data_IF_352448571376
#
_entry.id   IF_352448571376
#
_cell.length_a   1.000
_cell.length_b   1.000
_cell.length_c   1.000
_cell.angle_alpha   90.00
_cell.angle_beta   90.00
_cell.angle_gamma   90.00
#
_symmetry.space_group_name_H-M   'P 1'
#
loop_
_entity.id
_entity.type
_entity.pdbx_description
1 polymer ?
#
# COMPACT_ATOMS: atom_id res chain seq x y z
N UNK A 1 8.80 28.13 7.05
CA UNK A 1 9.84 28.80 5.62
C UNK A 1 9.08 29.93 4.78
N UNK A 2 9.73 30.93 4.46
CA UNK A 2 9.39 32.12 3.84
C UNK A 2 9.59 32.15 3.04
N UNK A 3 8.96 32.89 1.86
CA UNK A 3 8.37 33.03 0.34
C UNK A 3 10.12 33.16 -0.01
N UNK A 4 10.92 33.70 0.96
CA UNK A 4 12.15 33.85 0.03
C UNK A 4 13.17 32.52 0.29
N UNK A 5 12.98 32.12 1.30
CA UNK A 5 13.75 30.67 1.67
C UNK A 5 13.13 29.35 0.63
N UNK A 6 12.08 29.88 -0.19
CA UNK A 6 11.43 28.93 -1.06
C UNK A 6 12.08 29.35 -2.44
N UNK A 7 11.90 30.58 -2.41
CA UNK A 7 12.46 30.86 -4.15
C UNK A 7 13.96 30.49 -4.21
N UNK A 8 14.87 30.64 -3.28
CA UNK A 8 16.40 29.95 -2.89
C UNK A 8 16.33 28.55 -2.94
N UNK A 9 14.75 27.80 -2.43
CA UNK A 9 15.33 26.23 -2.53
C UNK A 9 15.09 25.72 -3.34
N UNK A 10 14.14 26.48 -4.88
CA UNK A 10 13.47 25.88 -6.03
C UNK A 10 14.05 26.38 -7.07
N UNK A 11 15.24 26.65 -6.93
CA UNK A 11 16.59 26.89 -8.07
C UNK A 11 17.14 25.58 -8.27
N UNK A 12 16.49 25.12 -9.58
CA UNK A 12 16.76 23.35 -10.14
C UNK A 12 16.18 22.56 -9.73
N UNK A 13 14.91 22.35 -8.83
CA UNK A 13 14.38 20.88 -9.03
C UNK A 13 12.69 21.47 -8.96
N UNK A 14 11.95 20.24 -9.94
CA UNK A 14 10.79 19.95 -9.27
C UNK A 14 10.06 19.57 -8.31
N UNK A 15 9.35 21.16 -8.01
CA UNK A 15 8.30 21.06 -6.18
C UNK A 15 6.90 20.88 -6.52
N UNK A 16 6.23 20.35 -5.50
CA UNK A 16 5.21 20.12 -5.01
C UNK A 16 5.31 20.89 -3.67
N UNK A 17 4.25 21.72 -3.64
CA UNK A 17 3.68 22.63 -2.08
C UNK A 17 2.16 21.64 -2.18
N UNK A 18 2.07 20.88 -1.01
CA UNK A 18 0.68 20.67 -0.22
C UNK A 18 0.44 20.89 1.29
N UNK A 19 -0.49 20.68 1.30
CA UNK A 19 -1.04 20.91 2.81
C UNK A 19 -0.59 19.71 3.45
N UNK A 20 0.17 20.59 4.87
CA UNK A 20 0.44 18.92 5.55
C UNK A 20 -0.67 18.42 6.29
N UNK A 21 -0.51 16.94 6.32
CA UNK A 21 -2.27 16.17 6.86
C UNK A 21 -0.99 16.05 8.46
N UNK A 22 -2.24 15.21 8.82
CA UNK A 22 -1.92 14.82 10.31
C UNK A 22 -2.65 13.51 10.59
N UNK A 23 -1.94 12.90 11.13
CA UNK A 23 -2.92 11.16 11.18
C UNK A 23 -4.00 11.52 12.17
N UNK A 24 -4.85 10.36 11.76
CA UNK A 24 -6.46 10.40 12.64
C UNK A 24 -5.96 10.06 13.71
N UNK A 25 -7.16 10.05 15.18
CA UNK A 25 -6.79 9.94 16.45
C UNK A 25 -6.42 8.51 16.67
N UNK A 26 -7.04 7.54 16.18
CA UNK A 26 -6.91 6.22 15.89
C UNK A 26 -5.23 6.01 15.75
N UNK A 27 -4.39 6.38 15.01
CA UNK A 27 -3.08 6.48 14.28
C UNK A 27 -2.15 6.94 15.26
N UNK A 28 -2.90 8.40 15.66
CA UNK A 28 -2.18 8.75 16.56
C UNK A 28 -1.71 8.12 18.16
N UNK A 29 -3.26 7.27 18.57
CA UNK A 29 -2.67 6.57 20.21
C UNK A 29 -1.35 5.34 19.99
N UNK A 30 -1.21 4.74 18.62
CA UNK A 30 -0.08 3.81 18.63
C UNK A 30 1.25 4.74 18.17
N UNK A 31 0.99 5.53 17.44
CA UNK A 31 2.57 5.97 16.94
C UNK A 31 3.19 7.26 18.03
N UNK A 32 4.46 7.33 17.79
CA UNK A 32 5.57 8.01 18.91
C UNK A 32 4.79 9.76 18.70
N UNK A 33 5.42 10.40 20.01
CA UNK A 33 5.46 12.23 19.50
C UNK A 33 6.28 12.01 18.21
N UNK A 34 5.42 13.31 17.72
CA UNK A 34 5.94 13.58 16.41
C UNK A 34 6.28 12.91 15.19
N UNK A 35 5.54 11.53 14.75
CA UNK A 35 5.73 10.59 14.08
C UNK A 35 5.05 11.63 12.52
N UNK A 36 5.98 10.90 11.73
CA UNK A 36 5.24 12.00 10.32
C UNK A 36 4.24 11.54 9.89
N UNK A 37 3.22 11.68 8.94
CA UNK A 37 2.26 11.04 8.59
C UNK A 37 2.55 9.31 7.86
N UNK A 38 1.76 9.04 8.53
CA UNK A 38 1.99 7.36 8.34
C UNK A 38 0.76 6.79 7.29
N UNK A 39 1.16 6.25 6.60
CA UNK A 39 0.21 5.82 5.21
C UNK A 39 0.36 4.24 4.84
N UNK A 40 -1.16 3.90 4.41
CA UNK A 40 -1.16 2.56 4.10
C UNK A 40 -0.55 2.60 2.46
N UNK A 41 -0.32 1.41 2.17
CA UNK A 41 -0.15 1.04 1.31
C UNK A 41 -0.58 -0.07 1.11
N UNK A 42 -1.65 0.20 -0.11
CA UNK A 42 -2.94 -1.14 -0.52
C UNK A 42 -2.53 -1.08 -1.93
N UNK A 43 -2.63 -2.37 -2.36
CA UNK A 43 -2.25 -3.18 -3.13
C UNK A 43 -3.28 -3.30 -4.10
N UNK A 44 -4.07 -2.82 -5.49
CA UNK A 44 -5.05 -3.42 -6.02
C UNK A 44 -4.87 -4.01 -7.96
N UNK A 45 -5.83 -4.93 -7.73
CA UNK A 45 -5.53 -5.77 -8.94
C UNK A 45 -6.92 -5.21 -10.12
N UNK A 46 -6.56 -4.85 -11.42
CA UNK A 46 -7.82 -4.86 -12.56
C UNK A 46 -7.39 -5.69 -13.24
N UNK A 47 -8.54 -6.42 -13.89
CA UNK A 47 -9.04 -7.25 -14.91
C UNK A 47 -9.30 -6.36 -15.83
N UNK A 48 -9.63 -4.86 -15.61
CA UNK A 48 -9.96 -4.26 -17.10
C UNK A 48 -8.15 -3.95 -17.42
N UNK A 49 -7.25 -4.90 -17.42
CA UNK A 49 -6.26 -4.18 -18.05
C UNK A 49 -5.60 -5.49 -19.02
N UNK A 50 -6.95 -6.71 -19.19
CA UNK A 50 -7.01 -7.66 -19.80
C UNK A 50 -7.89 -7.32 -20.98
N UNK A 51 -8.47 -6.61 -21.27
CA UNK A 51 -9.25 -6.04 -22.21
C UNK A 51 -8.80 -5.63 -23.18
N UNK A 52 -9.05 -5.95 -24.27
CA UNK A 52 -8.28 -5.83 -25.42
C UNK A 52 -7.29 -6.81 -26.18
N UNK A 53 -6.99 -7.34 -24.90
CA UNK A 53 -6.41 -8.74 -24.80
C UNK A 53 -7.47 -10.03 -25.74
N UNK A 54 -7.02 -11.16 -26.46
CA UNK A 54 -7.77 -12.39 -26.82
C UNK A 54 -9.12 -12.89 -25.65
N UNK A 55 -10.16 -12.95 -25.94
CA UNK A 55 -10.61 -13.82 -24.72
C UNK A 55 -12.23 -13.10 -24.30
N UNK A 56 -11.97 -13.47 -22.71
CA UNK A 56 -13.63 -13.09 -22.35
C UNK A 56 -13.86 -11.97 -22.48
N UNK A 57 -13.70 -11.26 -22.43
CA UNK A 57 -13.60 -9.79 -21.87
C UNK A 57 -13.43 -8.66 -22.64
N UNK A 58 -13.14 -8.72 -23.80
CA UNK A 58 -13.78 -7.90 -25.25
C UNK A 58 -14.72 -7.44 -25.45
N UNK A 59 -15.05 -6.57 -25.28
CA UNK A 59 -15.87 -5.35 -25.28
C UNK A 59 -16.85 -5.19 -24.02
N UNK A 60 -16.29 -5.71 -23.02
CA UNK A 60 -17.08 -5.10 -21.58
C UNK A 60 -17.00 -4.25 -20.94
N UNK A 61 -17.38 -3.08 -20.43
CA UNK A 61 -17.23 -2.25 -19.53
C UNK A 61 -16.71 -2.43 -17.97
N UNK A 62 -15.38 -1.72 -17.85
CA UNK A 62 -14.85 -2.74 -16.68
C UNK A 62 -15.44 -1.68 -15.31
N UNK A 63 -16.14 -2.99 -14.63
CA UNK A 63 -16.50 -2.53 -13.18
C UNK A 63 -16.03 -2.91 -12.36
N UNK A 64 -16.43 -2.22 -11.25
CA UNK A 64 -15.82 -2.17 -9.62
C UNK A 64 -16.01 -3.46 -9.30
N UNK A 65 -16.33 -5.12 -9.98
CA UNK A 65 -15.95 -6.05 -9.35
C UNK A 65 -14.79 -6.87 -10.29
N UNK A 66 -14.43 -5.73 -11.06
CA UNK A 66 -13.16 -6.22 -11.95
C UNK A 66 -11.95 -5.61 -11.71
N UNK A 67 -12.17 -4.72 -10.06
CA UNK A 67 -11.13 -4.26 -9.49
C UNK A 67 -11.36 -5.03 -7.64
N UNK A 68 -9.91 -5.28 -7.53
CA UNK A 68 -9.52 -5.87 -6.44
C UNK A 68 -8.73 -5.65 -5.37
N UNK A 69 -9.01 -5.28 -3.94
CA UNK A 69 -7.51 -4.90 -2.99
C UNK A 69 -7.04 -5.84 -2.54
N UNK A 70 -6.08 -6.36 -2.76
CA UNK A 70 -5.20 -7.35 -2.46
C UNK A 70 -4.27 -7.72 -1.55
N UNK A 71 -3.77 -6.27 -0.82
CA UNK A 71 -2.91 -6.50 0.25
C UNK A 71 -2.58 -4.86 0.90
N UNK A 72 -3.05 -4.91 2.40
CA UNK A 72 -2.17 -3.68 3.24
C UNK A 72 -0.93 -3.95 3.47
N UNK A 73 -0.56 -2.93 3.81
CA UNK A 73 0.72 -2.21 4.67
C UNK A 73 0.51 -1.13 5.40
N UNK A 74 0.39 -1.02 6.91
CA UNK A 74 0.20 0.46 7.27
C UNK A 74 1.87 0.21 7.50
N UNK A 75 2.35 2.04 6.85
CA UNK A 75 4.12 2.38 7.46
C UNK A 75 3.89 3.49 8.67
N UNK A 76 4.02 2.55 9.86
CA UNK A 76 4.15 3.11 11.24
C UNK A 76 5.02 4.06 11.50
N UNK A 77 5.37 5.55 11.49
CA UNK A 77 5.84 6.66 11.24
C UNK A 77 7.10 6.36 12.43
N UNK A 78 8.51 6.64 12.69
CA UNK A 78 9.32 6.94 13.35
C UNK A 78 9.73 8.26 14.38
N UNK A 79 9.79 8.78 15.60
CA UNK A 79 9.90 9.28 16.32
C UNK A 79 11.27 10.26 15.56
N UNK A 80 10.43 11.56 15.04
CA UNK A 80 11.37 13.00 14.52
C UNK A 80 11.67 12.60 12.96
N UNK A 81 10.79 11.04 12.58
CA UNK A 81 11.68 11.15 10.71
C UNK A 81 10.54 12.15 9.88
N UNK A 82 11.33 12.58 9.07
CA UNK A 82 10.79 13.84 8.10
C UNK A 82 9.47 12.71 7.48
N UNK A 83 9.52 11.72 6.80
CA UNK A 83 8.71 10.87 6.40
C UNK A 83 8.99 9.72 6.95
N UNK A 84 7.77 8.83 5.93
CA UNK A 84 7.78 7.02 6.49
C UNK A 84 8.22 6.76 5.94
N UNK A 85 9.74 6.73 5.25
CA UNK A 85 10.49 5.81 4.49
C UNK A 85 11.25 4.78 5.45
N UNK A 86 11.16 5.67 6.57
CA UNK A 86 11.80 4.73 8.08
C UNK A 86 11.15 4.14 8.84
N UNK A 87 10.02 4.07 8.03
CA UNK A 87 8.50 3.60 9.16
C UNK A 87 8.64 1.95 9.12
N UNK A 88 7.76 1.53 10.33
CA UNK A 88 7.87 -0.03 10.59
C UNK A 88 6.91 -0.02 9.82
N UNK A 89 6.80 -1.49 9.16
CA UNK A 89 5.54 -2.06 8.19
C UNK A 89 4.82 -3.13 8.70
N UNK A 90 4.03 -2.26 9.20
CA UNK A 90 3.08 -3.74 9.78
C UNK A 90 2.10 -3.71 8.63
N UNK A 91 2.11 -5.25 8.54
CA UNK A 91 1.00 -6.30 7.94
C UNK A 91 -0.68 -5.90 8.23
N UNK A 92 -1.67 -5.48 7.71
CA UNK A 92 -2.97 -5.45 8.01
C UNK A 92 -3.27 -6.28 6.97
N UNK A 93 -4.51 -7.13 7.84
CA UNK A 93 -5.17 -8.04 6.82
C UNK A 93 -6.22 -7.42 6.21
N UNK A 94 -6.42 -7.37 4.90
CA UNK A 94 -6.88 -6.89 3.97
C UNK A 94 -8.79 -6.74 4.25
N UNK A 95 -9.14 -7.61 4.86
CA UNK A 95 -10.91 -8.15 5.15
C UNK A 95 -11.06 -7.34 6.46
N UNK A 96 -10.06 -8.38 7.01
CA UNK A 96 -10.73 -7.37 8.91
C UNK A 96 -10.01 -6.44 9.31
N UNK A 97 -8.75 -6.07 8.99
CA UNK A 97 -8.13 -4.80 9.41
C UNK A 97 -7.10 -5.05 10.74
N UNK A 98 -6.99 -6.59 10.70
CA UNK A 98 -6.15 -6.96 12.07
C UNK A 98 -4.53 -6.68 11.98
N UNK A 99 -4.16 -5.78 11.99
CA UNK A 99 -2.63 -5.21 12.48
C UNK A 99 -2.03 -6.48 13.25
N UNK A 100 -0.85 -7.20 11.86
CA UNK A 100 0.08 -8.61 12.20
C UNK A 100 1.47 -7.76 12.01
N UNK A 101 2.51 -8.53 12.68
CA UNK A 101 3.60 -8.45 12.92
C UNK A 101 4.59 -7.39 12.07
N UNK A 102 5.02 -6.60 12.08
CA UNK A 102 5.81 -5.60 11.70
C UNK A 102 7.50 -5.58 11.25
N UNK A 103 7.66 -5.08 10.02
CA UNK A 103 9.12 -5.19 9.77
C UNK A 103 10.09 -4.36 9.46
N UNK A 104 11.02 -3.78 9.44
CA UNK A 104 11.53 -2.63 8.69
C UNK A 104 11.75 -2.95 6.74
N UNK A 105 12.13 -2.14 6.02
CA UNK A 105 12.54 -1.90 5.04
C UNK A 105 13.75 -2.89 4.52
N UNK A 106 14.68 -2.61 5.18
CA UNK A 106 15.66 -3.40 4.77
C UNK A 106 15.41 -5.14 5.11
N UNK A 107 14.43 -5.82 5.85
CA UNK A 107 14.20 -6.64 6.55
C UNK A 107 13.35 -7.40 5.95
N UNK A 108 12.55 -6.64 4.76
CA UNK A 108 11.42 -7.30 4.51
C UNK A 108 11.98 -8.35 3.32
N UNK A 109 13.23 -8.01 2.55
CA UNK A 109 13.48 -8.36 1.43
C UNK A 109 14.04 -10.28 2.20
N UNK A 110 14.78 -9.85 3.27
CA UNK A 110 15.60 -11.41 3.48
C UNK A 110 14.16 -11.89 4.19
N UNK A 111 12.60 -11.45 4.56
CA UNK A 111 11.18 -12.82 4.97
C UNK A 111 11.19 -13.71 3.66
N UNK A 112 11.42 -12.86 2.74
CA UNK A 112 10.89 -14.02 1.48
C UNK A 112 11.68 -15.02 1.06
N UNK A 113 13.49 -15.08 1.17
CA UNK A 113 13.98 -16.34 1.17
C UNK A 113 13.96 -16.78 2.61
N UNK A 114 13.64 -16.16 3.52
CA UNK A 114 13.86 -16.63 4.94
C UNK A 114 13.04 -18.05 5.12
N UNK A 115 11.81 -18.38 4.40
CA UNK A 115 11.36 -19.57 4.17
C UNK A 115 11.67 -20.65 3.50
N UNK A 116 12.75 -20.43 2.73
CA UNK A 116 14.15 -21.38 2.03
C UNK A 116 14.93 -21.49 2.59
N UNK A 117 15.53 -20.85 3.65
CA UNK A 117 16.32 -21.27 4.58
C UNK A 117 16.46 -21.05 5.90
N UNK A 118 16.17 -21.65 6.70
CA UNK A 118 15.49 -21.57 8.30
C UNK A 118 17.30 -20.99 8.61
N UNK A 119 16.80 -19.32 9.19
CA UNK A 119 18.20 -19.14 9.39
C UNK A 119 17.06 -18.29 10.64
N UNK A 120 18.08 -18.06 11.93
CA UNK A 120 17.00 -17.36 13.05
C UNK A 120 17.27 -16.16 13.10
N UNK A 121 17.69 -15.34 12.58
CA UNK A 121 17.77 -13.65 12.01
C UNK A 121 16.37 -13.46 12.05
N UNK A 122 15.23 -14.49 11.63
CA UNK A 122 13.72 -13.97 11.40
C UNK A 122 13.15 -13.17 13.02
N UNK A 123 13.68 -13.78 13.72
CA UNK A 123 12.93 -13.21 15.21
C UNK A 123 13.14 -11.74 15.65
N UNK A 124 14.49 -11.35 15.00
CA UNK A 124 14.94 -9.90 15.65
C UNK A 124 14.25 -8.84 15.26
N UNK A 125 14.03 -9.31 13.53
CA UNK A 125 13.02 -8.15 13.19
C UNK A 125 11.32 -8.34 13.08
N UNK A 126 11.51 -9.07 13.81
CA UNK A 126 9.62 -9.11 14.25
C UNK A 126 8.82 -7.94 15.28
N UNK A 127 8.48 -6.82 14.74
CA UNK A 127 7.74 -6.09 15.69
C UNK A 127 6.81 -6.13 16.09
N UNK A 128 6.21 -6.51 17.30
CA UNK A 128 4.58 -6.55 17.70
C UNK A 128 4.13 -5.32 18.30
N UNK A 129 5.47 -4.65 19.05
CA UNK A 129 5.50 -2.99 19.39
C UNK A 129 6.03 -1.71 18.39
N UNK A 130 5.61 -0.84 18.64
CA UNK A 130 6.54 0.57 18.00
C UNK A 130 7.39 0.44 19.00
N UNK A 131 8.86 0.49 17.95
CA UNK A 131 10.10 0.77 18.55
C UNK A 131 10.79 1.87 19.55
N UNK A 132 9.89 3.03 19.15
CA UNK A 132 10.47 4.17 19.88
C UNK A 132 9.05 4.78 21.19
N UNK A 133 8.05 4.11 21.03
CA UNK A 133 7.36 4.61 21.86
C UNK A 133 7.02 3.23 23.01
N UNK A 134 7.29 1.90 22.54
CA UNK A 134 6.63 0.90 23.02
C UNK A 134 5.31 0.14 23.14
N UNK A 135 4.60 0.75 22.03
CA UNK A 135 3.18 0.59 22.29
C UNK A 135 3.14 -0.51 21.47
N UNK A 136 1.93 -1.23 22.28
CA UNK A 136 1.57 -2.73 21.37
C UNK A 136 0.54 -1.78 20.18
N UNK A 137 1.20 -2.43 18.99
CA UNK A 137 0.68 -2.39 17.82
C UNK A 137 -0.33 -3.75 17.48
N UNK A 138 0.66 -5.05 17.23
CA UNK A 138 -0.08 -6.51 16.80
C UNK A 138 -0.93 -6.77 17.76
N UNK A 139 -2.44 -6.85 16.83
CA UNK A 139 -3.97 -7.30 17.27
C UNK A 139 -4.90 -5.98 17.59
N UNK A 140 -4.17 -4.75 17.13
CA UNK A 140 -5.07 -4.21 17.03
C UNK A 140 -6.21 -4.04 15.62
N UNK A 141 -6.99 -3.17 15.18
CA UNK A 141 -7.96 -3.47 14.49
C UNK A 141 -7.68 -1.79 13.52
N UNK A 142 -7.26 -2.17 12.51
CA UNK A 142 -7.64 -0.26 11.81
C UNK A 142 -9.27 -0.43 11.35
N UNK A 143 -9.49 0.57 11.87
CA UNK A 143 -11.08 1.01 11.48
C UNK A 143 -11.52 1.14 9.75
N UNK A 144 -12.61 1.06 9.67
CA UNK A 144 -13.37 1.51 8.68
C UNK A 144 -12.62 0.79 7.15
N UNK A 145 -11.70 -0.51 7.55
CA UNK A 145 -10.47 -1.34 6.89
C UNK A 145 -11.36 -1.59 5.20
N UNK A 146 -12.99 -2.01 5.64
CA UNK A 146 -13.42 -1.98 4.10
C UNK A 146 -13.86 -0.81 3.43
N UNK A 147 -14.60 0.25 3.94
CA UNK A 147 -14.48 1.65 3.36
C UNK A 147 -12.85 1.83 2.68
N UNK A 148 -11.75 1.46 3.25
CA UNK A 148 -10.76 2.34 2.67
C UNK A 148 -10.02 0.97 1.62
N UNK A 149 -10.63 -0.34 1.43
CA UNK A 149 -10.78 -1.35 0.14
C UNK A 149 -11.32 -0.43 -0.74
N UNK A 150 -12.61 -0.43 -0.50
CA UNK A 150 -13.53 0.38 -1.54
C UNK A 150 -12.75 1.56 -2.07
N UNK A 151 -12.46 2.23 -1.51
CA UNK A 151 -11.99 3.46 -1.66
C UNK A 151 -10.92 3.42 -2.64
N UNK A 152 -10.13 2.38 -2.63
CA UNK A 152 -9.01 2.28 -3.43
C UNK A 152 -9.30 1.48 -4.98
N UNK A 153 -10.31 0.58 -4.49
CA UNK A 153 -11.34 0.43 -5.81
C UNK A 153 -11.61 0.94 -6.87
N UNK A 154 -12.34 2.17 -5.79
CA UNK A 154 -13.06 3.14 -6.77
C UNK A 154 -12.36 3.84 -7.67
N UNK A 155 -11.28 4.48 -6.66
CA UNK A 155 -10.28 5.43 -7.46
C UNK A 155 -9.54 4.51 -8.54
N UNK A 156 -9.06 3.30 -8.41
CA UNK A 156 -8.51 2.46 -9.61
C UNK A 156 -9.22 2.63 -10.58
N UNK A 157 -10.62 2.37 -10.56
CA UNK A 157 -11.80 2.58 -11.32
C UNK A 157 -12.15 3.23 -12.18
N UNK A 158 -11.96 4.32 -11.30
CA UNK A 158 -11.76 5.59 -12.26
C UNK A 158 -10.83 6.56 -12.77
N UNK A 159 -9.91 6.39 -12.23
CA UNK A 159 -8.40 7.40 -12.51
C UNK A 159 -7.65 6.06 -13.64
N UNK A 160 -7.66 5.13 -13.45
CA UNK A 160 -6.04 4.02 -14.20
C UNK A 160 -7.02 2.61 -14.38
N UNK A 161 -8.49 2.29 -15.20
CA UNK A 161 -8.91 0.88 -14.92
C UNK A 161 -8.82 -0.31 -15.84
N UNK A 162 -7.47 0.46 -16.60
CA UNK A 162 -6.71 -0.24 -17.74
C UNK A 162 -5.04 -0.94 -17.05
N UNK A 163 -5.04 0.03 -16.14
CA UNK A 163 -3.68 -0.54 -15.30
C UNK A 163 -3.99 -1.52 -14.63
N UNK A 164 -2.32 -3.06 -15.28
CA UNK A 164 -3.61 -4.06 -14.43
C UNK A 164 -3.09 -4.08 -12.58
N UNK A 165 -1.94 -2.97 -12.10
CA UNK A 165 -1.39 -3.28 -10.64
C UNK A 165 -1.28 -1.83 -10.61
N UNK A 166 -2.20 -1.61 -9.35
CA UNK A 166 -1.62 -0.32 -8.64
C UNK A 166 -1.19 -0.55 -7.38
N UNK A 167 -0.11 0.19 -7.02
CA UNK A 167 -0.11 0.06 -5.25
C UNK A 167 -0.42 1.85 -4.75
N UNK A 168 -1.58 2.11 -3.82
CA UNK A 168 -2.01 2.96 -3.48
C UNK A 168 -0.94 3.58 -2.48
N UNK A 169 -0.89 4.83 -2.11
CA UNK A 169 -0.42 5.76 -0.61
C UNK A 169 -2.38 6.13 -0.34
N UNK A 170 -2.78 5.19 0.75
CA UNK A 170 -3.80 6.09 1.59
C UNK A 170 -3.20 6.63 3.08
N UNK A 171 -3.65 8.18 2.98
CA UNK A 171 -3.89 8.69 4.55
C UNK A 171 -4.98 8.42 5.25
N UNK A 172 -4.86 7.92 6.33
CA UNK A 172 -6.19 8.07 7.76
C UNK A 172 -6.24 9.40 8.28
N UNK A 173 -6.11 10.52 7.88
CA UNK A 173 -6.10 11.57 8.65
C UNK A 173 -7.04 12.34 10.14
N UNK A 174 -6.91 13.28 10.52
CA UNK A 174 -7.86 13.86 11.36
C UNK A 174 -8.81 14.38 11.23
N UNK A 175 -8.82 15.32 10.07
CA UNK A 175 -9.79 16.42 9.87
C UNK A 175 -10.51 15.78 8.37
N UNK A 176 -10.12 14.83 7.71
CA UNK A 176 -10.17 14.78 6.44
C UNK A 176 -10.86 13.54 5.66
N UNK A 177 -10.92 12.75 6.86
CA UNK A 177 -11.05 11.28 6.54
C UNK A 177 -9.74 10.37 5.93
N UNK A 178 -10.44 9.82 5.17
CA UNK A 178 -9.01 9.02 3.93
C UNK A 178 -9.05 9.46 2.87
N UNK A 179 -7.92 10.22 2.44
CA UNK A 179 -7.33 10.71 1.43
C UNK A 179 -6.47 9.85 0.52
N UNK A 180 -6.29 9.75 -0.89
CA UNK A 180 -5.22 8.97 -1.66
C UNK A 180 -4.25 10.21 -1.66
N UNK A 181 -3.16 10.01 -1.68
CA UNK A 181 -1.86 10.50 -1.90
C UNK A 181 -1.21 10.69 -2.94
N UNK A 182 -1.10 9.21 -3.58
CA UNK A 182 0.02 8.63 -5.02
C UNK A 182 -0.85 7.49 -5.08
N UNK A 183 -0.38 6.88 -6.46
CA UNK A 183 -0.47 5.76 -7.40
C UNK A 183 0.95 5.37 -7.76
N UNK A 184 1.58 4.04 -7.36
CA UNK A 184 2.11 3.72 -7.85
C UNK A 184 2.60 2.63 -8.57
N UNK A 185 2.93 2.77 -10.11
CA UNK A 185 2.87 1.29 -10.92
C UNK A 185 3.71 0.14 -10.66
N UNK A 186 4.89 1.11 -9.89
CA UNK A 186 5.88 -0.18 -9.42
C UNK A 186 5.70 -0.58 -7.89
N UNK A 187 4.99 -1.22 -7.88
CA UNK A 187 4.27 -1.78 -6.57
C UNK A 187 5.23 -3.47 -6.33
N UNK A 188 5.42 -3.13 -5.14
CA UNK A 188 6.37 -4.61 -4.38
C UNK A 188 5.17 -5.11 -3.98
N UNK A 189 4.67 -6.18 -4.46
CA UNK A 189 3.65 -7.11 -4.06
C UNK A 189 4.13 -7.97 -2.59
N UNK A 190 4.99 -8.26 -2.31
CA UNK A 190 6.13 -9.04 -1.27
C UNK A 190 5.99 -8.38 0.01
N UNK A 191 5.01 -7.12 0.29
CA UNK A 191 5.39 -6.23 1.48
C UNK A 191 4.13 -6.27 1.90
N UNK A 192 3.03 -7.49 2.52
CA UNK A 192 1.86 -7.77 2.91
C UNK A 192 1.22 -9.18 3.05
N UNK A 193 0.68 -9.50 3.78
CA UNK A 193 -0.43 -10.66 3.53
C UNK A 193 -1.29 -10.20 2.69
N UNK A 194 -1.41 -10.91 1.59
CA UNK A 194 -2.27 -10.68 0.24
C UNK A 194 -3.44 -11.88 0.12
N UNK A 195 -4.24 -11.74 -0.39
CA UNK A 195 -5.44 -12.50 -0.59
C UNK A 195 -4.45 -13.56 -2.34
N UNK A 196 -4.13 -14.79 -1.77
CA UNK A 196 -2.80 -15.06 -2.07
C UNK A 196 -4.29 -16.01 -3.35
N UNK A 197 -5.24 -16.28 -3.29
CA UNK A 197 -6.20 -17.08 -4.09
C UNK A 197 -6.51 -16.09 -5.39
N UNK A 198 -6.77 -15.00 -4.73
CA UNK A 198 -7.47 -13.74 -5.85
C UNK A 198 -6.39 -13.44 -6.75
N UNK A 199 -5.12 -13.26 -5.99
CA UNK A 199 -4.15 -12.71 -6.40
C UNK A 199 -3.24 -13.54 -7.90
N UNK A 200 -3.23 -15.07 -7.51
CA UNK A 200 -2.85 -16.43 -8.53
C UNK A 200 -4.42 -16.22 -9.63
N UNK A 201 -4.92 -15.94 -8.97
CA UNK A 201 -6.43 -15.99 -10.37
C UNK A 201 -6.11 -15.21 -11.01
N UNK A 202 -5.98 -13.98 -10.49
CA UNK A 202 -5.40 -12.93 -11.75
C UNK A 202 -4.44 -13.02 -12.35
N UNK A 203 -3.31 -13.24 -11.97
CA UNK A 203 -1.98 -13.50 -12.40
C UNK A 203 -2.35 -14.70 -13.52
N UNK A 204 -3.17 -15.86 -13.04
CA UNK A 204 -3.25 -16.87 -14.48
C UNK A 204 -3.96 -16.16 -15.28
N UNK A 205 -5.14 -15.37 -15.29
CA UNK A 205 -5.50 -14.86 -16.27
C UNK A 205 -4.70 -14.28 -17.24
N UNK A 206 -4.13 -12.91 -16.65
CA UNK A 206 -3.11 -12.44 -17.30
C UNK A 206 -2.21 -12.83 -18.19
N UNK A 207 -1.90 -13.82 -17.63
CA UNK A 207 -0.83 -14.49 -18.77
C UNK A 207 -1.51 -15.93 -19.69
N UNK A 208 -2.56 -15.74 -19.42
CA UNK A 208 -3.41 -16.85 -20.33
C UNK A 208 -3.84 -15.55 -21.69
N UNK A 209 -4.37 -14.85 -21.16
CA UNK A 209 -4.77 -13.46 -22.14
C UNK A 209 -3.41 -13.10 -22.78
N UNK A 210 -2.53 -13.07 -22.33
CA UNK A 210 -0.73 -12.73 -22.91
C UNK A 210 -0.48 -13.66 -24.16
N UNK A 211 -0.41 -15.19 -23.92
CA UNK A 211 -0.36 -16.32 -24.75
C UNK A 211 -1.12 -16.43 -25.65
N UNK A 212 -2.51 -16.32 -25.45
CA UNK A 212 -3.40 -16.35 -26.85
C UNK A 212 -3.40 -14.78 -27.76
N UNK A 213 -2.85 -13.55 -27.34
CA UNK A 213 -2.00 -12.70 -27.76
C UNK A 213 -1.12 -12.40 -28.64
N UNK A 214 -0.32 -13.66 -27.88
CA UNK A 214 1.21 -13.79 -28.94
C UNK A 214 0.73 -14.84 -30.35
N UNK A 215 -0.44 -16.03 -29.76
CA UNK A 215 -0.96 -16.93 -31.33
C UNK A 215 -1.27 -16.12 -32.34
N UNK A 216 -2.15 -14.93 -32.06
CA UNK A 216 -2.85 -14.41 -33.00
C UNK A 216 -1.88 -13.81 -34.07
N UNK A 217 -0.27 -13.62 -33.67
CA UNK A 217 0.36 -12.46 -34.49
C UNK A 217 1.10 -13.12 -34.91
#
# INVERSE_FOLDING_TARGET
LGFESFKNASVGGDWIIQRKLDNGPFLKSMLPKNAPLSTFRIISASRGGLRGLPGKLKNKPIMIDDIQALSCVWRAGRTNAKTDHSAILFNVHPKTGEIKRGTTNVHWYQRGFSKVFTTPWVSEHNYTHHPDNNTKITGNVIPNMKEMMDFVRDAHLRLIPHVPLCGWDVAFTENDGMLLLEGNFSCNFFRGDFDQDAYFEFIRDYFVALELKQEEN
#
